data_IF_670111304068
#
_entry.id   IF_670111304068
#
_cell.length_a   1.000
_cell.length_b   1.000
_cell.length_c   1.000
_cell.angle_alpha   90.00
_cell.angle_beta   90.00
_cell.angle_gamma   90.00
#
_symmetry.space_group_name_H-M   'P 1'
#
loop_
_entity.id
_entity.type
_entity.pdbx_description
1 polymer ?
#
# COMPACT_ATOMS: atom_id res chain seq x y z
N UNK A 1 -7.83 35.52 -35.53
CA UNK A 1 -9.22 34.88 -36.03
C UNK A 1 -8.41 33.58 -36.37
N UNK A 2 -8.70 32.28 -35.93
CA UNK A 2 -9.34 31.65 -35.24
C UNK A 2 -9.50 30.09 -35.60
N UNK A 3 -8.80 29.27 -34.46
CA UNK A 3 -9.67 27.89 -34.68
C UNK A 3 -8.05 26.94 -33.80
N UNK A 4 -9.23 26.53 -32.54
CA UNK A 4 -8.25 25.70 -31.50
C UNK A 4 -9.58 24.26 -32.04
N UNK A 5 -8.69 23.42 -32.02
CA UNK A 5 -9.16 21.65 -32.75
C UNK A 5 -9.91 21.22 -30.90
N UNK A 6 -10.92 21.46 -30.57
CA UNK A 6 -11.40 20.27 -30.01
C UNK A 6 -11.82 18.90 -30.48
N UNK A 7 -11.35 17.53 -29.66
CA UNK A 7 -11.69 16.66 -30.17
C UNK A 7 -12.29 15.77 -29.30
N UNK A 8 -13.99 15.42 -29.25
CA UNK A 8 -14.28 15.17 -28.14
C UNK A 8 -14.95 13.68 -28.97
N UNK A 9 -14.75 12.76 -28.45
CA UNK A 9 -14.81 11.06 -28.44
C UNK A 9 -15.96 10.89 -27.75
N UNK A 10 -17.38 11.03 -28.16
CA UNK A 10 -18.35 10.13 -27.72
C UNK A 10 -19.28 9.97 -26.80
N UNK A 11 -20.39 10.03 -26.65
CA UNK A 11 -21.72 10.23 -25.50
C UNK A 11 -21.44 8.77 -25.43
N UNK A 12 -22.21 8.16 -24.26
CA UNK A 12 -22.86 7.02 -24.03
C UNK A 12 -23.92 7.92 -22.61
N UNK A 13 -25.21 7.41 -22.78
CA UNK A 13 -26.55 7.88 -22.18
C UNK A 13 -26.33 6.82 -20.85
N UNK A 14 -26.67 7.39 -19.96
CA UNK A 14 -27.28 7.00 -18.77
C UNK A 14 -26.88 7.94 -17.61
N UNK A 15 -27.95 8.56 -16.92
CA UNK A 15 -28.08 9.36 -16.30
C UNK A 15 -27.30 9.28 -14.64
N UNK A 16 -26.44 10.09 -14.52
CA UNK A 16 -25.99 10.75 -12.64
C UNK A 16 -25.49 12.19 -13.44
N UNK A 17 -26.46 13.15 -13.02
CA UNK A 17 -26.20 14.36 -13.30
C UNK A 17 -25.32 15.42 -12.45
N UNK A 18 -24.02 14.67 -12.08
CA UNK A 18 -23.11 15.59 -11.26
C UNK A 18 -22.09 15.91 -12.35
N UNK A 19 -21.49 17.08 -12.34
CA UNK A 19 -20.63 17.25 -13.09
C UNK A 19 -19.04 16.81 -13.24
N UNK A 20 -18.52 16.46 -14.03
CA UNK A 20 -17.51 15.78 -14.24
C UNK A 20 -16.65 16.46 -13.07
N UNK A 21 -15.71 15.87 -12.19
CA UNK A 21 -14.82 16.39 -11.55
C UNK A 21 -13.79 17.33 -11.61
N UNK A 22 -13.33 18.37 -11.44
CA UNK A 22 -12.20 19.30 -12.36
C UNK A 22 -10.84 18.85 -12.38
N UNK A 23 -10.45 18.89 -13.66
CA UNK A 23 -9.46 18.03 -13.95
C UNK A 23 -8.37 18.44 -12.85
N UNK A 24 -7.66 17.00 -12.38
CA UNK A 24 -6.60 17.48 -11.21
C UNK A 24 -5.00 18.21 -11.98
N UNK A 25 -4.71 18.88 -11.38
CA UNK A 25 -2.94 19.63 -12.04
C UNK A 25 -2.49 18.47 -11.95
N UNK A 26 -1.39 18.42 -13.01
CA UNK A 26 -0.81 17.53 -13.47
C UNK A 26 0.33 17.60 -11.98
N UNK A 27 0.41 16.67 -11.28
CA UNK A 27 1.51 16.86 -9.95
C UNK A 27 0.71 16.38 -8.69
N UNK A 28 -0.24 16.63 -8.70
CA UNK A 28 -1.41 16.65 -7.62
C UNK A 28 -2.42 16.00 -7.70
N UNK A 29 -1.95 15.37 -6.99
CA UNK A 29 -2.92 14.28 -6.11
C UNK A 29 -4.28 14.90 -6.04
N UNK A 30 -5.81 14.06 -6.32
CA UNK A 30 -7.33 14.67 -6.02
C UNK A 30 -7.45 14.77 -4.92
N UNK A 31 -8.26 15.63 -4.12
CA UNK A 31 -8.69 15.61 -2.87
C UNK A 31 -9.82 14.77 -2.84
N UNK A 32 -10.20 14.51 -1.60
CA UNK A 32 -10.92 13.69 -1.47
C UNK A 32 -11.74 13.23 0.03
N UNK A 33 -13.28 13.72 0.31
CA UNK A 33 -13.36 13.54 1.91
C UNK A 33 -13.63 11.86 2.39
N UNK A 34 -14.48 11.49 1.29
CA UNK A 34 -15.03 9.90 1.34
C UNK A 34 -13.91 9.28 -0.10
N UNK A 35 -14.40 7.64 0.42
CA UNK A 35 -13.65 6.75 -1.13
C UNK A 35 -14.05 7.18 -2.34
N UNK A 36 -15.29 7.47 -2.34
CA UNK A 36 -16.39 7.69 -3.51
C UNK A 36 -15.84 9.06 -4.74
N UNK A 37 -15.14 9.83 -3.68
CA UNK A 37 -14.86 11.04 -4.28
C UNK A 37 -13.07 10.43 -5.43
N UNK A 38 -12.70 8.88 -4.85
CA UNK A 38 -11.68 8.99 -6.00
C UNK A 38 -11.87 7.50 -6.80
N UNK A 39 -13.12 7.95 -6.86
CA UNK A 39 -13.81 7.09 -7.88
C UNK A 39 -13.83 7.21 -9.74
N UNK A 40 -12.95 6.94 -10.41
CA UNK A 40 -12.56 7.33 -11.34
C UNK A 40 -11.19 7.03 -11.60
N UNK A 41 -10.71 7.12 -10.09
CA UNK A 41 -8.77 7.09 -10.33
C UNK A 41 -8.33 5.83 -10.15
N UNK A 42 -7.87 4.50 -10.96
CA UNK A 42 -7.36 3.34 -10.81
C UNK A 42 -7.08 3.38 -9.39
N UNK A 43 -6.86 2.08 -8.69
CA UNK A 43 -5.89 1.79 -7.47
C UNK A 43 -5.79 2.80 -6.35
N UNK A 44 -6.49 4.18 -6.23
CA UNK A 44 -6.18 4.61 -5.16
C UNK A 44 -6.89 4.67 -4.05
N UNK A 45 -6.94 5.56 -3.26
CA UNK A 45 -7.70 4.99 -1.55
C UNK A 45 -7.71 6.87 -1.16
N UNK A 46 -8.38 7.20 -0.19
CA UNK A 46 -8.86 8.49 -0.24
C UNK A 46 -8.29 8.31 1.56
N UNK A 47 -6.73 8.81 1.34
CA UNK A 47 -5.71 8.98 2.75
C UNK A 47 -5.09 10.50 2.83
N UNK A 48 -4.82 10.35 4.41
CA UNK A 48 -3.86 11.75 4.55
C UNK A 48 -2.49 12.33 3.88
N UNK A 49 -2.29 12.85 2.91
CA UNK A 49 -0.97 13.42 2.98
C UNK A 49 -0.06 13.10 3.89
N UNK A 50 1.33 13.72 3.39
CA UNK A 50 1.65 14.31 4.80
C UNK A 50 1.76 15.62 5.06
N UNK A 51 0.90 16.32 5.00
CA UNK A 51 0.40 17.80 5.40
C UNK A 51 -0.76 17.38 6.02
N UNK A 52 -1.62 16.23 6.15
CA UNK A 52 -2.50 15.87 6.72
C UNK A 52 -3.84 16.41 5.91
N UNK A 53 -3.53 16.73 4.87
CA UNK A 53 -4.85 16.59 3.53
C UNK A 53 -5.18 15.60 2.88
N UNK A 54 -6.43 15.43 3.07
CA UNK A 54 -7.30 14.01 2.37
C UNK A 54 -6.89 14.03 0.57
N UNK A 55 -6.66 12.99 -0.08
CA UNK A 55 -6.03 13.05 -1.38
C UNK A 55 -6.04 11.35 -1.70
N UNK A 56 -6.51 11.23 -2.91
CA UNK A 56 -6.51 10.05 -3.81
C UNK A 56 -5.65 9.64 -4.29
N UNK A 57 -5.13 8.81 -2.95
CA UNK A 57 -3.26 8.34 -3.06
C UNK A 57 -3.13 6.84 -3.54
N UNK A 58 -1.95 6.14 -3.98
CA UNK A 58 -1.85 5.01 -4.11
C UNK A 58 -1.48 4.33 -3.08
N UNK A 59 -1.83 3.26 -3.08
CA UNK A 59 -1.18 2.61 -1.70
C UNK A 59 0.46 2.73 -1.17
N UNK A 60 1.12 3.50 -1.68
CA UNK A 60 2.63 3.69 -1.04
C UNK A 60 2.56 5.12 -1.03
N UNK A 61 0.90 5.70 -0.55
CA UNK A 61 1.16 7.51 -0.70
C UNK A 61 1.68 8.54 -1.73
N UNK A 62 1.92 7.84 -2.84
CA UNK A 62 2.19 8.72 -4.00
C UNK A 62 1.08 9.22 -4.76
N UNK A 63 1.05 9.63 -5.59
CA UNK A 63 0.16 10.35 -6.66
C UNK A 63 -0.03 9.57 -7.60
N UNK A 64 -1.65 9.15 -8.61
CA UNK A 64 -1.43 8.24 -9.37
C UNK A 64 -0.83 9.22 -10.55
N UNK A 65 -0.15 8.51 -11.33
CA UNK A 65 0.10 9.02 -12.55
C UNK A 65 -0.65 8.74 -13.53
N UNK A 66 -1.40 9.90 -14.29
CA UNK A 66 -2.30 9.51 -15.50
C UNK A 66 -3.79 9.09 -15.01
N UNK A 67 -3.76 9.26 -13.76
CA UNK A 67 -5.30 8.70 -13.12
C UNK A 67 -5.07 7.29 -13.13
N UNK A 68 -4.13 6.58 -12.76
CA UNK A 68 -3.88 5.25 -12.35
C UNK A 68 -2.91 5.19 -11.31
N UNK A 69 -3.03 4.20 -10.08
CA UNK A 69 -1.94 3.53 -9.39
C UNK A 69 -0.99 2.31 -10.14
N UNK A 70 0.26 2.27 -10.29
CA UNK A 70 0.90 0.81 -10.67
C UNK A 70 1.58 -0.04 -10.28
N UNK A 71 1.42 0.92 -8.49
CA UNK A 71 1.74 -0.57 -7.54
C UNK A 71 0.93 -1.10 -7.08
N UNK A 72 0.85 -2.27 -6.62
CA UNK A 72 0.00 -3.71 -6.28
C UNK A 72 -0.03 -3.47 -4.77
N UNK A 73 1.07 -3.30 -4.27
CA UNK A 73 1.72 -3.34 -2.85
C UNK A 73 0.70 -2.27 -1.91
N UNK A 74 0.12 -2.07 -1.36
CA UNK A 74 -0.46 -1.06 0.07
C UNK A 74 0.66 -0.89 1.19
N UNK A 75 1.25 0.30 1.45
CA UNK A 75 1.52 0.58 2.62
C UNK A 75 1.16 0.22 4.23
N UNK A 76 1.80 0.57 4.77
CA UNK A 76 1.54 0.76 6.82
C UNK A 76 0.17 1.11 6.47
N UNK A 77 -0.86 1.02 7.41
CA UNK A 77 -2.09 1.71 8.06
C UNK A 77 -2.82 1.99 6.75
N UNK A 78 -2.66 1.46 5.49
CA UNK A 78 -3.81 1.75 4.33
C UNK A 78 -4.52 0.07 4.60
N UNK A 79 -6.31 1.03 4.41
CA UNK A 79 -7.07 -0.69 4.43
C UNK A 79 -6.93 -1.63 3.36
N UNK A 80 -6.85 -2.71 3.73
CA UNK A 80 -6.56 -4.03 2.78
C UNK A 80 -7.45 -4.67 3.19
N UNK A 81 -7.83 -5.99 2.34
CA UNK A 81 -8.78 -6.99 2.28
C UNK A 81 -7.96 -8.35 2.73
N UNK A 82 -7.29 -8.73 1.72
CA UNK A 82 -5.71 -9.81 1.77
C UNK A 82 -4.48 -9.41 1.85
N UNK A 83 -3.36 -10.30 2.69
CA UNK A 83 -2.32 -10.22 3.40
C UNK A 83 -1.66 -9.83 1.77
N UNK A 84 -1.83 -10.43 0.69
CA UNK A 84 -0.84 -9.70 -0.63
C UNK A 84 -1.02 -8.58 -1.57
N UNK A 85 -2.12 -8.13 -0.43
CA UNK A 85 -2.25 -6.39 -1.23
C UNK A 85 -1.36 -5.87 0.10
N UNK A 86 -0.86 -6.38 1.22
CA UNK A 86 0.23 -5.11 1.88
C UNK A 86 1.85 -5.86 1.18
N UNK A 87 2.39 -4.62 1.66
CA UNK A 87 4.13 -4.68 1.59
C UNK A 87 4.65 -6.00 2.10
N UNK A 88 5.76 -6.46 1.43
CA UNK A 88 6.80 -7.36 2.61
C UNK A 88 7.11 -7.34 3.88
N UNK A 89 6.76 -8.43 4.29
CA UNK A 89 6.68 -8.75 5.80
C UNK A 89 5.74 -7.97 6.46
N UNK A 90 4.12 -7.57 6.06
CA UNK A 90 3.34 -7.45 6.68
C UNK A 90 2.16 -8.10 6.38
N UNK A 91 1.25 -8.06 7.18
CA UNK A 91 -0.24 -8.22 6.79
C UNK A 91 -1.61 -7.87 6.93
N UNK A 92 -2.63 -8.50 7.01
CA UNK A 92 -3.96 -7.45 7.06
C UNK A 92 -4.83 -7.91 7.75
N UNK A 93 -4.71 -6.87 8.81
CA UNK A 93 -5.17 -7.11 10.00
C UNK A 93 -6.31 -6.06 10.81
N UNK A 94 -7.38 -6.61 11.31
CA UNK A 94 -7.95 -5.72 12.34
C UNK A 94 -7.42 -5.18 13.54
N UNK A 95 -6.71 -4.66 14.03
CA UNK A 95 -6.52 -4.12 15.31
C UNK A 95 -7.40 -3.33 16.03
N UNK A 96 -8.02 -2.94 15.67
CA UNK A 96 -9.23 -1.67 16.17
C UNK A 96 -10.70 -1.92 15.03
N UNK A 97 -11.45 -2.67 15.93
CA UNK A 97 -12.82 -3.17 15.10
C UNK A 97 -13.53 -2.01 14.06
N UNK A 98 -13.67 -0.59 14.89
CA UNK A 98 -14.01 0.59 13.98
C UNK A 98 -13.31 1.39 13.01
N UNK A 99 -11.98 1.07 12.41
CA UNK A 99 -11.10 0.90 11.52
C UNK A 99 -11.04 0.16 10.50
N UNK A 100 -11.60 -0.59 10.21
CA UNK A 100 -11.02 -1.94 9.48
C UNK A 100 -10.27 -2.58 9.50
N UNK A 101 -9.92 -3.54 8.35
CA UNK A 101 -8.66 -4.15 8.19
C UNK A 101 -7.72 -3.38 7.58
N UNK A 102 -6.38 -2.98 7.82
CA UNK A 102 -5.15 -2.46 7.62
C UNK A 102 -4.06 -3.21 7.36
N UNK A 103 -2.94 -2.85 6.65
CA UNK A 103 -1.63 -3.25 6.89
C UNK A 103 -0.98 -3.29 7.80
N UNK A 104 0.11 -4.40 9.03
CA UNK A 104 0.57 -4.12 9.95
C UNK A 104 1.56 -4.65 9.63
N UNK A 105 3.15 -4.49 10.43
CA UNK A 105 4.00 -5.24 10.66
C UNK A 105 3.69 -6.65 11.08
N UNK A 106 4.52 -7.87 10.59
CA UNK A 106 4.56 -9.36 10.96
C UNK A 106 5.14 -8.97 12.45
N UNK A 107 4.54 -10.06 13.18
CA UNK A 107 5.19 -10.49 14.68
C UNK A 107 6.90 -10.58 14.27
N UNK A 108 7.63 -9.99 15.13
CA UNK A 108 9.32 -9.26 15.32
C UNK A 108 9.11 -8.65 14.11
N UNK A 109 8.63 -8.49 13.49
CA UNK A 109 8.94 -6.91 12.48
C UNK A 109 8.43 -5.71 13.05
N UNK A 110 9.33 -4.72 13.05
CA UNK A 110 9.18 -3.38 13.52
C UNK A 110 8.85 -2.18 11.93
N UNK A 111 7.58 -0.87 12.44
CA UNK A 111 7.92 -0.21 11.17
C UNK A 111 8.64 0.95 11.11
N UNK A 112 9.85 0.76 9.95
CA UNK A 112 11.18 1.71 9.71
C UNK A 112 10.16 2.80 9.14
N UNK A 113 9.47 2.58 8.55
CA UNK A 113 8.55 3.50 7.02
C UNK A 113 7.92 3.02 7.10
N UNK A 114 6.60 3.72 6.05
CA UNK A 114 5.37 3.73 5.55
C UNK A 114 5.17 2.47 5.20
N UNK A 115 6.45 2.69 3.87
CA UNK A 115 6.64 1.25 2.88
C UNK A 115 7.86 0.32 2.97
N UNK A 116 8.12 0.31 4.41
CA UNK A 116 8.68 -0.77 5.00
C UNK A 116 8.93 -1.18 6.39
N UNK A 117 8.82 -2.30 6.39
CA UNK A 117 9.02 -3.41 8.13
C UNK A 117 10.28 -4.42 8.25
N UNK A 118 11.18 -3.78 9.31
CA UNK A 118 12.21 -4.20 9.48
C UNK A 118 12.46 -5.17 10.82
N UNK A 119 13.59 -5.58 10.46
CA UNK A 119 13.56 -6.89 11.90
C UNK A 119 13.62 -8.37 11.07
N UNK A 120 13.64 -9.59 12.63
CA UNK A 120 13.95 -10.46 11.74
C UNK A 120 13.06 -11.24 12.68
N UNK A 121 11.72 -12.46 11.75
CA UNK A 121 11.28 -13.18 12.77
C UNK A 121 11.95 -14.14 13.46
N UNK A 122 11.90 -14.63 15.06
CA UNK A 122 12.28 -15.28 16.15
C UNK A 122 12.49 -16.64 15.38
N UNK A 123 11.69 -16.88 14.50
CA UNK A 123 11.39 -18.19 13.85
C UNK A 123 12.94 -18.60 13.62
N UNK A 124 13.68 -17.75 12.56
CA UNK A 124 14.33 -17.82 11.58
C UNK A 124 16.15 -17.99 12.63
N UNK A 125 15.75 -17.26 13.92
CA UNK A 125 16.88 -16.89 14.53
C UNK A 125 17.31 -18.17 15.23
N UNK A 126 15.76 -18.74 15.44
CA UNK A 126 15.57 -19.94 16.20
C UNK A 126 16.53 -21.29 15.59
N UNK A 127 16.02 -21.56 14.21
CA UNK A 127 16.28 -22.62 13.34
C UNK A 127 17.99 -22.21 12.87
N UNK A 128 18.19 -21.17 12.72
CA UNK A 128 20.37 -21.02 12.83
C UNK A 128 20.64 -21.04 13.98
N UNK A 129 20.17 -20.69 15.44
CA UNK A 129 20.76 -21.13 16.20
C UNK A 129 20.86 -22.59 16.62
N UNK A 130 19.84 -23.37 16.40
CA UNK A 130 20.10 -24.86 16.77
C UNK A 130 20.55 -25.77 15.78
N UNK A 131 20.52 -24.87 14.48
CA UNK A 131 21.51 -26.00 13.23
C UNK A 131 22.65 -25.72 13.42
N UNK A 132 23.34 -24.27 14.16
CA UNK A 132 24.51 -24.55 14.33
C UNK A 132 24.89 -25.22 15.81
N UNK A 133 24.37 -25.00 16.47
CA UNK A 133 24.69 -26.25 17.93
C UNK A 133 24.39 -27.77 17.65
N UNK A 134 23.61 -27.67 16.90
CA UNK A 134 23.46 -29.40 16.42
C UNK A 134 25.23 -29.94 15.43
N UNK A 135 25.36 -28.70 14.35
CA UNK A 135 26.94 -28.89 13.56
C UNK A 135 27.90 -29.14 14.48
N UNK A 136 27.84 -27.99 15.82
CA UNK A 136 29.43 -27.97 16.83
C UNK A 136 29.00 -28.94 17.55
N UNK A 137 28.42 -29.79 17.90
CA UNK A 137 28.11 -31.23 18.60
C UNK A 137 28.45 -32.34 17.83
N UNK A 138 28.06 -32.26 16.56
CA UNK A 138 28.16 -33.26 15.42
C UNK A 138 29.68 -33.43 15.15
N UNK A 139 30.23 -32.02 14.78
CA UNK A 139 31.83 -31.38 14.80
C UNK A 139 32.55 -32.21 16.03
N UNK A 140 32.29 -31.50 17.25
CA UNK A 140 33.18 -31.48 18.38
C UNK A 140 33.44 -33.12 18.66
N UNK A 141 32.27 -33.79 18.55
CA UNK A 141 31.91 -35.63 18.88
C UNK A 141 33.00 -36.20 17.48
N UNK A 142 33.42 -35.71 16.45
CA UNK A 142 34.33 -36.25 15.26
C UNK A 142 35.57 -35.60 15.85
N UNK A 143 36.17 -34.54 16.57
CA UNK A 143 37.36 -34.38 16.68
C UNK A 143 37.97 -34.68 17.95
N UNK A 144 37.07 -35.32 18.81
CA UNK A 144 37.03 -35.82 20.01
C UNK A 144 37.84 -37.22 19.75
N UNK A 145 37.77 -38.31 18.59
CA UNK A 145 38.34 -39.35 18.55
C UNK A 145 39.85 -39.43 17.70
#
# INVERSE_FOLDING_TARGET
MSGALTTFGKTNQNQNTNPPPPPTPVGKARECKMKTDCDGIQNTTCMADSLGKTRCLCGDYSAPINGACTNKFKALHVSCNDDGECIENAHCIARNSSLGKRCYCQDGFYQETRSFCNGCSSIFTSIYTTTFLAISLLLGRLNYI
#
